data_IF_098072740329
#
_entry.id   IF_098072740329
#
_cell.length_a   1.000
_cell.length_b   1.000
_cell.length_c   1.000
_cell.angle_alpha   90.00
_cell.angle_beta   90.00
_cell.angle_gamma   90.00
#
_symmetry.space_group_name_H-M   'P 1'
#
loop_
_entity.id
_entity.type
_entity.pdbx_description
1 polymer ?
#
# COMPACT_ATOMS: atom_id res chain seq x y z
N UNK A 1 -11.26 -5.04 7.29
CA UNK A 1 -11.25 -3.70 6.38
C UNK A 1 -11.67 -4.43 4.89
N UNK A 2 -10.14 -4.49 5.00
CA UNK A 2 -9.28 -5.35 3.30
C UNK A 2 -10.11 -6.20 3.23
N UNK A 3 -10.04 -7.45 4.09
CA UNK A 3 -11.31 -8.89 4.16
C UNK A 3 -12.77 -8.43 3.59
N UNK A 4 -12.92 -7.45 4.33
CA UNK A 4 -14.45 -7.20 3.98
C UNK A 4 -14.77 -6.18 2.77
N UNK A 5 -14.00 -5.61 2.03
CA UNK A 5 -14.20 -4.75 1.21
C UNK A 5 -13.62 -5.93 -0.42
N UNK A 6 -12.92 -6.97 -0.06
CA UNK A 6 -13.00 -7.87 -1.17
C UNK A 6 -13.57 -8.84 -1.04
N UNK A 7 -14.43 -9.19 0.16
CA UNK A 7 -15.95 -10.33 0.05
C UNK A 7 -16.77 -9.33 -0.59
N UNK A 8 -17.40 -7.84 -0.52
CA UNK A 8 -18.19 -6.91 -0.87
C UNK A 8 -18.41 -6.99 -2.81
N UNK A 9 -16.36 -7.19 -3.06
CA UNK A 9 -16.42 -6.68 -4.37
C UNK A 9 -16.91 -8.00 -5.43
N UNK A 10 -16.42 -9.42 -4.31
CA UNK A 10 -16.84 -10.70 -4.88
C UNK A 10 -18.37 -10.70 -4.71
N UNK A 11 -19.29 -10.41 -3.43
CA UNK A 11 -20.82 -10.39 -3.92
C UNK A 11 -21.01 -9.61 -5.04
N UNK A 12 -20.95 -8.51 -4.99
CA UNK A 12 -21.13 -7.57 -5.84
C UNK A 12 -21.08 -8.38 -7.68
N UNK A 13 -19.77 -9.07 -7.77
CA UNK A 13 -19.43 -9.51 -9.14
C UNK A 13 -20.22 -10.87 -9.92
N UNK A 14 -20.65 -11.52 -8.66
CA UNK A 14 -21.34 -12.84 -8.75
C UNK A 14 -22.85 -12.71 -8.48
N UNK A 15 -23.29 -11.68 -8.08
CA UNK A 15 -24.69 -11.01 -8.30
C UNK A 15 -25.45 -11.27 -9.78
N UNK A 16 -26.59 -10.82 -9.71
CA UNK A 16 -27.08 -10.69 -10.84
C UNK A 16 -27.00 -9.70 -12.08
N UNK A 17 -26.07 -9.09 -12.12
CA UNK A 17 -25.54 -8.04 -12.46
C UNK A 17 -23.80 -8.32 -13.01
N UNK A 18 -23.09 -9.57 -12.08
CA UNK A 18 -21.91 -9.48 -12.71
C UNK A 18 -21.18 -10.20 -13.61
N UNK A 19 -20.56 -10.34 -14.38
CA UNK A 19 -19.87 -11.34 -15.34
C UNK A 19 -18.89 -12.95 -14.93
N UNK A 20 -19.08 -12.72 -13.33
CA UNK A 20 -18.69 -14.13 -12.68
C UNK A 20 -16.95 -13.69 -12.75
N UNK A 21 -16.22 -13.37 -13.52
CA UNK A 21 -15.05 -13.68 -13.72
C UNK A 21 -13.90 -12.43 -12.58
N UNK A 22 -13.77 -12.59 -11.75
CA UNK A 22 -12.98 -12.02 -11.03
C UNK A 22 -11.26 -12.63 -10.75
N UNK A 23 -10.32 -12.15 -11.55
CA UNK A 23 -8.96 -12.37 -10.86
C UNK A 23 -8.33 -13.00 -9.71
N UNK A 24 -7.93 -13.70 -9.28
CA UNK A 24 -7.39 -13.70 -8.35
C UNK A 24 -6.92 -12.66 -7.67
N UNK A 25 -6.64 -12.42 -6.27
CA UNK A 25 -6.30 -11.57 -5.38
C UNK A 25 -4.67 -11.72 -4.92
N UNK A 26 -4.42 -10.52 -4.34
CA UNK A 26 -2.99 -10.41 -3.77
C UNK A 26 -2.53 -9.92 -2.82
N UNK A 27 -2.45 -9.76 -1.56
CA UNK A 27 -1.61 -9.39 -0.71
C UNK A 27 0.03 -9.35 -0.21
N UNK A 28 0.74 -8.73 -0.10
CA UNK A 28 1.79 -8.85 0.48
C UNK A 28 1.99 -7.88 1.38
N UNK A 29 2.77 -8.74 2.50
CA UNK A 29 2.92 -8.59 4.15
C UNK A 29 4.16 -8.97 4.12
N UNK A 30 5.33 -8.15 5.76
CA UNK A 30 5.92 -8.81 6.34
C UNK A 30 5.76 -10.37 6.60
N UNK A 31 6.85 -11.45 6.24
CA UNK A 31 6.92 -12.44 6.18
C UNK A 31 6.48 -13.29 7.19
N UNK A 32 6.42 -12.42 8.91
CA UNK A 32 6.18 -12.71 9.97
C UNK A 32 4.50 -12.80 9.90
N UNK A 33 3.93 -12.07 9.10
CA UNK A 33 2.72 -11.96 9.15
C UNK A 33 1.59 -12.55 7.76
N UNK A 34 2.34 -13.32 7.49
CA UNK A 34 1.89 -13.98 5.99
C UNK A 34 0.69 -15.73 6.63
N UNK A 35 1.09 -15.96 7.20
CA UNK A 35 0.50 -16.66 8.10
C UNK A 35 -1.43 -16.70 8.91
N UNK A 36 -0.61 -15.16 9.55
CA UNK A 36 -1.98 -14.31 10.21
C UNK A 36 -2.92 -13.81 9.21
N UNK A 37 -2.44 -13.60 7.85
CA UNK A 37 -3.66 -12.95 6.90
C UNK A 37 -4.08 -14.57 6.38
N UNK A 38 -3.50 -15.49 6.12
CA UNK A 38 -3.99 -16.91 6.22
C UNK A 38 -5.30 -17.43 7.14
N UNK A 39 -4.87 -17.21 8.58
CA UNK A 39 -5.92 -17.70 9.23
C UNK A 39 -6.61 -16.24 9.59
N UNK A 40 -6.46 -15.18 9.29
CA UNK A 40 -8.38 -13.91 9.13
C UNK A 40 -8.95 -14.67 7.69
N UNK A 41 -8.64 -14.73 6.97
CA UNK A 41 -9.28 -15.20 5.53
C UNK A 41 -10.34 -16.24 5.99
N UNK A 42 -9.36 -17.42 6.73
CA UNK A 42 -10.11 -18.44 7.46
C UNK A 42 -11.51 -17.74 7.90
N UNK A 43 -11.04 -17.58 8.85
CA UNK A 43 -12.07 -16.79 10.03
C UNK A 43 -13.33 -16.08 9.51
N UNK A 44 -12.73 -15.39 8.98
CA UNK A 44 -13.82 -14.06 8.10
C UNK A 44 -14.41 -13.53 6.78
N UNK A 45 -13.34 -14.83 6.06
CA UNK A 45 -13.95 -15.04 4.37
C UNK A 45 -13.87 -16.54 4.59
N UNK A 46 -14.69 -17.32 4.84
CA UNK A 46 -14.39 -18.62 4.54
C UNK A 46 -14.60 -19.14 3.21
N UNK A 47 -15.15 -18.39 1.91
CA UNK A 47 -15.62 -18.97 0.65
C UNK A 47 -14.60 -18.21 -0.09
N UNK A 48 -13.74 -17.59 0.36
CA UNK A 48 -12.21 -17.33 0.01
C UNK A 48 -10.93 -18.23 -0.16
N UNK A 49 -10.37 -18.99 -1.36
CA UNK A 49 -9.41 -20.12 -1.48
C UNK A 49 -8.50 -19.18 -0.66
N UNK A 50 -8.01 -18.87 0.27
CA UNK A 50 -6.45 -18.22 0.99
C UNK A 50 -5.31 -19.04 0.95
N UNK A 51 -4.65 -18.92 -0.25
CA UNK A 51 -3.36 -19.36 -0.55
C UNK A 51 -2.39 -19.02 -0.14
N UNK A 52 -1.50 -19.55 1.11
CA UNK A 52 0.03 -18.97 1.32
C UNK A 52 1.10 -19.82 0.16
N UNK A 53 1.72 -18.44 0.01
CA UNK A 53 2.66 -18.76 -1.45
C UNK A 53 4.30 -18.70 -0.56
N UNK A 54 4.36 -20.20 -0.26
CA UNK A 54 5.70 -20.31 0.61
C UNK A 54 6.08 -21.42 0.17
N UNK A 55 7.40 -22.88 0.90
CA UNK A 55 8.20 -23.44 0.42
C UNK A 55 9.21 -23.51 -0.85
N UNK A 56 9.24 -24.62 -1.52
CA UNK A 56 10.28 -24.40 -2.76
C UNK A 56 9.77 -23.17 -3.65
N UNK A 57 10.52 -23.09 -4.32
CA UNK A 57 10.07 -22.24 -5.97
C UNK A 57 8.99 -22.63 -6.77
N UNK A 58 9.37 -24.53 -7.02
CA UNK A 58 8.61 -24.77 -7.87
C UNK A 58 6.63 -24.71 -7.36
N UNK A 59 6.79 -25.19 -5.83
CA UNK A 59 5.47 -25.07 -4.64
C UNK A 59 5.29 -23.51 -5.34
N UNK A 60 5.72 -22.47 -5.04
CA UNK A 60 5.50 -21.13 -5.20
C UNK A 60 4.76 -21.05 -6.24
N UNK A 61 5.55 -21.36 -7.73
CA UNK A 61 4.95 -20.82 -8.97
C UNK A 61 4.13 -22.22 -9.44
N UNK A 62 3.73 -22.39 -8.90
CA UNK A 62 2.47 -23.86 -8.80
C UNK A 62 1.24 -23.05 -8.29
N UNK A 63 1.58 -22.63 -7.24
CA UNK A 63 0.75 -22.40 -6.80
C UNK A 63 0.27 -20.52 -7.05
N UNK A 64 0.93 -19.74 -7.93
CA UNK A 64 0.50 -18.69 -8.47
C UNK A 64 -0.04 -19.04 -9.81
N UNK A 65 0.61 -20.53 -10.92
CA UNK A 65 -0.13 -20.33 -11.70
C UNK A 65 -1.66 -21.35 -11.57
N UNK A 66 -1.58 -21.75 -10.35
CA UNK A 66 -3.07 -22.58 -10.16
C UNK A 66 -4.10 -21.04 -9.70
N UNK A 67 -3.91 -20.16 -8.93
CA UNK A 67 -4.53 -18.90 -8.61
C UNK A 67 -5.41 -17.99 -9.90
N UNK A 68 -4.34 -18.30 -11.04
CA UNK A 68 -5.09 -17.53 -12.12
C UNK A 68 -6.11 -18.78 -13.18
N UNK A 69 -6.13 -19.92 -13.08
CA UNK A 69 -7.09 -20.59 -13.01
C UNK A 69 -8.00 -21.16 -12.47
N UNK A 70 -8.38 -20.72 -11.36
CA UNK A 70 -9.18 -21.04 -10.54
C UNK A 70 -10.55 -20.31 -10.69
N UNK A 71 -11.79 -21.23 -10.50
CA UNK A 71 -13.08 -20.40 -11.06
C UNK A 71 -13.77 -20.34 -9.46
N UNK A 72 -13.01 -20.45 -8.39
CA UNK A 72 -13.11 -19.64 -6.97
C UNK A 72 -12.47 -18.60 -6.64
N UNK A 73 -13.32 -17.69 -5.66
CA UNK A 73 -12.46 -16.66 -5.19
C UNK A 73 -11.24 -16.84 -4.58
N UNK A 74 -9.88 -16.55 -5.22
CA UNK A 74 -9.34 -16.39 -4.37
C UNK A 74 -7.92 -15.62 -4.19
N UNK A 75 -7.31 -15.53 -3.09
CA UNK A 75 -6.63 -14.78 -2.37
C UNK A 75 -5.22 -15.14 -2.12
N UNK A 76 -4.22 -14.80 -3.08
CA UNK A 76 -2.66 -15.32 -2.80
C UNK A 76 -2.10 -14.07 -1.42
N UNK A 77 -1.41 -14.89 -0.73
CA UNK A 77 -0.71 -14.17 0.57
C UNK A 77 1.02 -14.55 0.47
N UNK A 78 1.75 -13.43 0.23
CA UNK A 78 3.48 -13.79 0.30
C UNK A 78 3.99 -12.10 1.02
N UNK A 79 5.19 -12.93 1.10
CA UNK A 79 6.01 -11.74 1.78
C UNK A 79 6.56 -11.17 0.52
N UNK A 80 7.40 -9.62 1.17
CA UNK A 80 7.86 -8.94 0.00
C UNK A 80 9.09 -9.49 -0.39
N UNK A 81 9.76 -10.45 0.11
CA UNK A 81 10.87 -11.13 -0.30
C UNK A 81 10.79 -12.06 -1.57
N UNK A 82 9.40 -13.01 -1.13
CA UNK A 82 9.22 -13.90 -1.72
C UNK A 82 8.83 -13.41 -3.29
N UNK A 83 8.10 -12.37 -2.70
CA UNK A 83 7.53 -11.70 -4.28
C UNK A 83 8.64 -11.27 -5.18
N UNK A 84 9.77 -10.54 -4.41
CA UNK A 84 10.96 -10.29 -4.93
C UNK A 84 11.64 -11.37 -6.10
N UNK A 85 11.79 -12.52 -5.20
CA UNK A 85 12.28 -13.31 -5.82
C UNK A 85 11.74 -14.02 -7.03
N UNK A 86 10.18 -14.00 -7.07
CA UNK A 86 9.50 -14.96 -7.46
C UNK A 86 8.67 -13.76 -8.99
N UNK A 87 9.44 -12.48 -8.91
CA UNK A 87 8.74 -11.74 -9.62
C UNK A 87 8.13 -11.92 -11.16
N UNK A 88 8.86 -12.49 -11.67
CA UNK A 88 8.77 -13.01 -13.39
C UNK A 88 7.28 -14.17 -13.46
N UNK A 89 7.37 -14.86 -12.27
CA UNK A 89 5.96 -15.54 -11.81
C UNK A 89 4.59 -15.09 -12.08
N UNK A 90 5.06 -13.94 -11.11
CA UNK A 90 3.91 -12.98 -10.89
C UNK A 90 3.15 -12.18 -11.97
N UNK A 91 4.21 -11.91 -13.28
CA UNK A 91 4.45 -11.42 -13.95
C UNK A 91 3.94 -11.49 -15.30
N UNK A 92 4.28 -13.01 -15.23
CA UNK A 92 3.96 -13.72 -16.70
C UNK A 92 2.62 -14.00 -17.63
N UNK A 93 2.68 -14.10 -18.68
CA UNK A 93 1.28 -14.20 -19.20
C UNK A 93 0.42 -13.09 -19.27
N UNK A 94 0.84 -11.74 -19.16
CA UNK A 94 -0.03 -10.68 -18.82
C UNK A 94 -0.96 -10.28 -18.01
N UNK A 95 -0.80 -11.63 -16.77
CA UNK A 95 -1.54 -11.72 -15.99
C UNK A 95 -1.82 -10.54 -14.74
N UNK A 96 -3.09 -10.52 -14.64
CA UNK A 96 -3.57 -9.05 -13.78
C UNK A 96 -4.22 -9.81 -12.45
N UNK A 97 -3.93 -8.91 -11.78
CA UNK A 97 -4.61 -9.48 -10.09
C UNK A 97 -6.24 -8.73 -10.12
N UNK A 98 -6.86 -9.14 -10.16
CA UNK A 98 -8.14 -8.06 -9.44
C UNK A 98 -7.91 -6.83 -8.15
N UNK A 99 -7.54 -7.24 -7.38
CA UNK A 99 -6.97 -6.49 -6.00
C UNK A 99 -5.42 -7.06 -5.91
N UNK A 100 -4.61 -5.70 -5.63
CA UNK A 100 -2.97 -5.94 -4.87
C UNK A 100 -3.38 -5.24 -3.79
N UNK A 101 -2.96 -5.66 -2.44
CA UNK A 101 -3.08 -5.03 -1.70
C UNK A 101 -1.37 -5.05 -1.02
N UNK A 102 -0.89 -4.06 -0.02
CA UNK A 102 0.76 -3.89 0.99
C UNK A 102 -0.13 -3.77 2.46
N UNK A 103 0.52 -4.58 2.60
CA UNK A 103 0.33 -4.61 4.57
C UNK A 103 2.11 -3.70 4.98
N UNK A 104 2.10 -2.82 5.99
CA UNK A 104 3.14 -2.60 6.23
C UNK A 104 3.63 -2.30 4.73
N UNK A 105 3.10 -0.89 4.03
CA UNK A 105 3.72 -0.36 2.99
C UNK A 105 4.86 0.47 2.66
N UNK A 106 5.43 0.58 4.34
CA UNK A 106 6.67 1.37 4.10
C UNK A 106 7.83 0.65 3.76
N UNK A 107 7.87 -0.97 3.43
CA UNK A 107 8.87 -1.73 2.93
C UNK A 107 8.92 -0.70 0.96
N UNK A 108 8.42 -0.43 0.24
CA UNK A 108 8.65 -0.01 -0.77
C UNK A 108 8.43 1.50 -0.46
N UNK A 109 8.78 2.69 0.41
CA UNK A 109 9.21 3.75 0.37
C UNK A 109 10.12 4.14 0.24
N UNK A 110 11.18 2.99 -0.14
CA UNK A 110 12.59 3.52 -1.02
C UNK A 110 12.33 3.11 -2.88
N UNK A 111 11.83 3.85 -3.57
CA UNK A 111 11.20 3.92 -5.16
C UNK A 111 12.46 2.68 -5.60
N UNK A 112 14.16 2.89 -5.47
CA UNK A 112 14.80 2.51 -5.92
C UNK A 112 15.43 1.14 -5.46
N UNK A 113 14.79 0.76 -4.17
CA UNK A 113 14.88 -0.43 -4.07
C UNK A 113 14.60 -2.00 -4.79
N UNK A 114 15.44 -3.24 -4.78
CA UNK A 114 14.80 -4.45 -5.84
C UNK A 114 13.26 -4.64 -5.17
N UNK A 115 12.96 -4.72 -3.66
CA UNK A 115 11.81 -5.16 -3.69
C UNK A 115 10.13 -4.07 -3.92
N UNK A 116 10.71 -2.48 -4.10
CA UNK A 116 10.13 -1.86 -4.51
C UNK A 116 9.65 -1.21 -6.33
N UNK A 117 10.47 -2.00 -6.98
CA UNK A 117 10.51 -2.21 -8.47
C UNK A 117 9.96 -3.41 -8.65
N UNK A 118 10.08 -4.63 -7.83
CA UNK A 118 9.25 -6.16 -7.98
C UNK A 118 7.59 -5.94 -8.00
N UNK A 119 7.48 -5.21 -6.53
CA UNK A 119 5.84 -4.78 -6.52
C UNK A 119 5.15 -4.22 -7.49
N UNK A 120 6.10 -3.27 -7.91
CA UNK A 120 5.47 -2.04 -9.15
C UNK A 120 5.16 -3.04 -10.50
N UNK A 121 6.24 -3.84 -10.32
CA UNK A 121 5.75 -4.70 -12.09
C UNK A 121 4.81 -5.47 -11.93
N UNK A 122 3.74 -6.08 -10.59
CA UNK A 122 2.83 -6.68 -10.57
C UNK A 122 1.87 -5.73 -11.13
N UNK A 123 1.17 -6.70 -12.17
CA UNK A 123 -0.29 -5.81 -12.38
C UNK A 123 -1.45 -5.95 -12.07
N UNK A 124 -2.18 -4.72 -11.74
CA UNK A 124 -3.44 -4.94 -10.59
C UNK A 124 -4.27 -3.86 -11.15
N UNK A 125 -5.68 -4.13 -11.08
CA UNK A 125 -6.69 -3.51 -11.39
C UNK A 125 -6.99 -2.54 -10.61
N UNK A 126 -6.72 -3.00 -8.92
CA UNK A 126 -7.22 -2.09 -8.23
C UNK A 126 -5.95 -2.51 -6.69
N UNK A 127 -5.33 -1.37 -6.20
CA UNK A 127 -4.13 -1.50 -5.81
C UNK A 127 -4.28 -0.66 -3.88
N UNK A 128 -4.32 -0.95 -3.03
CA UNK A 128 -4.27 -0.91 -1.81
C UNK A 128 -3.15 -0.47 -0.66
N UNK A 129 -2.58 0.18 -0.03
CA UNK A 129 -1.68 0.09 0.91
C UNK A 129 -1.77 0.17 2.20
N UNK A 130 -1.69 -0.46 3.08
CA UNK A 130 -1.74 -0.28 4.74
C UNK A 130 -0.77 -0.26 5.05
N UNK A 131 -0.80 0.57 6.09
CA UNK A 131 0.81 1.33 6.83
C UNK A 131 0.37 1.87 8.51
N UNK A 132 1.22 1.54 9.38
CA UNK A 132 0.82 2.15 10.76
C UNK A 132 1.60 3.30 10.59
N UNK A 133 2.58 3.33 9.88
CA UNK A 133 3.65 4.89 9.96
C UNK A 133 2.59 5.65 9.03
N UNK A 134 3.00 7.05 9.96
CA UNK A 134 2.31 8.47 9.04
C UNK A 134 3.70 8.58 7.57
N UNK A 135 2.65 8.58 6.53
CA UNK A 135 3.41 9.11 5.10
C UNK A 135 4.08 10.50 5.66
N UNK A 136 4.08 11.13 6.20
CA UNK A 136 4.34 12.56 6.26
C UNK A 136 5.72 13.03 6.69
N UNK A 137 6.61 12.05 6.71
CA UNK A 137 8.32 12.28 7.04
C UNK A 137 9.08 12.73 5.91
N UNK A 138 8.82 11.84 4.81
CA UNK A 138 9.42 12.18 3.59
C UNK A 138 8.99 12.48 2.39
N UNK A 139 8.48 13.38 1.58
CA UNK A 139 7.47 13.28 0.39
C UNK A 139 8.17 12.26 -0.70
N UNK A 140 9.64 11.74 -0.52
CA UNK A 140 9.96 10.72 -1.67
C UNK A 140 9.28 9.61 -1.04
N UNK A 141 8.74 9.48 0.16
CA UNK A 141 8.17 8.27 0.78
C UNK A 141 7.07 8.01 0.39
N UNK A 142 6.05 9.10 0.21
CA UNK A 142 5.22 9.79 -0.46
C UNK A 142 4.98 8.97 -1.83
N UNK A 143 5.79 9.79 -2.44
CA UNK A 143 5.78 9.56 -4.00
C UNK A 143 6.03 8.31 -4.44
N UNK A 144 7.15 7.00 -3.76
CA UNK A 144 6.60 5.93 -4.15
C UNK A 144 5.39 5.29 -3.61
N UNK A 145 5.03 5.03 -2.94
CA UNK A 145 3.18 4.48 -2.19
C UNK A 145 2.95 5.47 -3.25
N UNK A 146 2.48 6.34 -3.22
CA UNK A 146 1.48 6.55 -4.17
C UNK A 146 1.71 6.11 -6.13
N UNK A 147 3.52 5.98 -6.71
CA UNK A 147 3.79 5.56 -7.58
C UNK A 147 3.21 3.63 -7.94
N UNK A 148 3.18 2.96 -6.76
CA UNK A 148 2.58 2.15 -6.40
C UNK A 148 0.87 1.98 -6.93
N UNK A 149 0.39 2.79 -5.99
CA UNK A 149 -1.69 2.83 -6.26
C UNK A 149 -2.15 3.27 -6.86
N UNK A 150 -1.13 4.47 -7.76
CA UNK A 150 -1.90 5.32 -8.78
C UNK A 150 -0.48 5.52 -10.11
N UNK A 151 -0.04 4.77 -10.46
CA UNK A 151 0.95 4.86 -11.79
C UNK A 151 0.86 6.31 -12.83
N UNK A 152 1.95 7.25 -12.29
CA UNK A 152 2.10 8.37 -12.92
C UNK A 152 1.26 9.51 -12.73
N UNK A 153 0.22 9.51 -11.46
CA UNK A 153 -1.03 10.55 -10.84
C UNK A 153 0.15 11.50 -10.71
N UNK A 154 1.27 11.13 -9.49
CA UNK A 154 2.56 11.88 -9.08
C UNK A 154 3.50 12.75 -10.10
N UNK A 155 3.29 12.26 -11.44
CA UNK A 155 4.42 12.08 -12.60
C UNK A 155 5.79 11.47 -12.08
N UNK A 156 6.57 11.60 -13.05
CA UNK A 156 8.37 10.67 -12.60
C UNK A 156 8.72 11.38 -11.65
N UNK A 157 9.76 10.54 -10.80
CA UNK A 157 10.12 11.12 -9.60
C UNK A 157 10.53 12.20 -9.54
N UNK A 158 11.61 12.82 -10.97
CA UNK A 158 12.36 13.54 -10.93
C UNK A 158 11.42 15.20 -11.13
N UNK A 159 10.11 14.90 -11.71
CA UNK A 159 9.04 15.95 -11.66
C UNK A 159 8.90 16.59 -10.71
N UNK A 160 8.50 15.49 -9.62
CA UNK A 160 8.22 15.59 -8.06
C UNK A 160 9.24 16.02 -7.35
N UNK A 161 10.36 15.51 -7.23
CA UNK A 161 11.42 16.27 -6.09
C UNK A 161 11.83 17.78 -6.78
N UNK A 162 11.81 18.09 -7.87
CA UNK A 162 11.25 19.64 -8.45
C UNK A 162 10.50 20.44 -8.27
N UNK A 163 9.43 19.97 -8.39
CA UNK A 163 7.95 20.19 -8.08
C UNK A 163 7.28 20.92 -6.35
N UNK A 164 7.53 19.51 -5.64
CA UNK A 164 6.92 19.43 -4.51
C UNK A 164 8.30 19.26 -3.85
N UNK A 165 9.43 18.36 -3.52
CA UNK A 165 10.00 18.39 -2.60
C UNK A 165 11.11 19.39 -2.47
N UNK A 166 11.91 19.77 -3.15
CA UNK A 166 12.72 21.04 -3.27
C UNK A 166 12.18 22.00 -2.93
N UNK A 167 10.85 22.99 -3.02
CA UNK A 167 10.04 23.74 -2.42
C UNK A 167 9.74 23.61 -1.20
N UNK A 168 9.69 22.70 -0.69
CA UNK A 168 8.87 22.63 0.76
C UNK A 168 10.33 21.72 2.01
N UNK A 169 11.06 21.13 1.25
CA UNK A 169 12.52 21.03 2.28
C UNK A 169 12.88 22.31 2.51
N UNK A 170 13.41 23.11 1.38
CA UNK A 170 14.24 24.81 1.91
C UNK A 170 12.99 25.07 2.63
N UNK A 171 11.94 25.72 2.20
CA UNK A 171 11.06 26.07 3.31
C UNK A 171 11.47 25.97 4.69
N UNK A 172 11.40 24.08 5.68
CA UNK A 172 11.86 23.59 6.41
C UNK A 172 12.88 23.82 6.59
N UNK A 173 14.14 23.80 6.26
CA UNK A 173 15.70 23.90 6.68
C UNK A 173 16.23 25.80 6.95
N UNK A 174 15.56 26.75 6.21
CA UNK A 174 15.08 27.95 6.39
C UNK A 174 14.65 28.05 8.15
N UNK A 175 13.64 27.39 8.24
CA UNK A 175 12.88 27.45 9.61
C UNK A 175 13.70 27.17 10.96
N UNK A 176 14.82 26.48 10.60
CA UNK A 176 15.50 25.42 11.77
C UNK A 176 16.61 25.81 12.33
N UNK A 177 16.75 27.34 11.82
CA UNK A 177 18.28 28.08 12.26
C UNK A 177 18.34 28.85 13.76
N UNK A 178 17.29 29.57 13.96
CA UNK A 178 17.33 29.82 15.47
C UNK A 178 16.02 29.76 16.13
N UNK A 179 15.79 30.15 17.32
CA UNK A 179 15.20 29.62 18.30
C UNK A 179 14.09 30.98 18.37
N UNK A 180 14.64 31.85 17.74
CA UNK A 180 13.69 32.99 18.05
C UNK A 180 13.29 33.84 16.58
N UNK A 181 13.60 32.48 15.53
CA UNK A 181 13.08 32.57 14.05
C UNK A 181 11.31 31.88 14.10
N UNK A 182 11.29 30.93 15.31
CA UNK A 182 9.93 30.69 15.40
C UNK A 182 8.98 31.54 15.29
N UNK A 183 8.84 32.59 15.92
CA UNK A 183 7.66 33.90 15.71
C UNK A 183 7.57 34.70 14.52
N UNK A 184 8.51 34.33 13.84
CA UNK A 184 8.68 35.60 12.59
C UNK A 184 9.02 34.67 11.25
N UNK A 185 8.49 33.27 11.29
CA UNK A 185 8.40 32.32 10.56
C UNK A 185 7.22 32.55 9.57
N UNK A 186 7.37 33.71 8.31
CA UNK A 186 7.07 33.91 7.12
C UNK A 186 6.90 32.50 6.37
N UNK A 187 5.70 31.89 6.28
CA UNK A 187 5.58 30.93 5.96
C UNK A 187 5.51 31.12 4.83
N UNK A 188 6.94 30.17 4.13
CA UNK A 188 7.48 30.59 2.58
C UNK A 188 6.15 30.32 1.77
N UNK A 189 5.35 31.13 0.78
CA UNK A 189 4.12 31.38 0.14
C UNK A 189 3.75 30.13 -0.81
N UNK A 190 5.03 30.31 -1.30
CA UNK A 190 5.36 29.18 -2.24
C UNK A 190 4.97 27.55 -1.67
N UNK A 191 5.81 27.20 -0.82
CA UNK A 191 6.11 26.36 -0.05
C UNK A 191 4.94 25.87 0.26
N UNK A 192 3.80 26.82 0.87
CA UNK A 192 2.57 26.52 1.40
C UNK A 192 1.25 26.41 0.64
N UNK A 193 1.50 27.20 -0.51
CA UNK A 193 1.09 26.55 -1.91
C UNK A 193 0.90 25.30 -2.33
N UNK A 194 2.03 25.08 -2.56
CA UNK A 194 2.53 23.84 -3.13
C UNK A 194 2.04 22.68 -2.13
N UNK A 195 2.64 22.98 -0.93
CA UNK A 195 1.55 21.85 0.02
C UNK A 195 0.36 21.28 -0.15
N UNK A 196 -0.34 22.49 0.03
CA UNK A 196 -1.76 22.62 -0.21
C UNK A 196 -2.20 21.48 -1.66
N UNK A 197 -1.36 21.97 -2.21
CA UNK A 197 -1.89 21.47 -3.59
C UNK A 197 -1.75 20.04 -4.03
N UNK A 198 -0.47 19.58 -2.93
CA UNK A 198 -0.05 18.36 -3.34
C UNK A 198 -1.32 17.34 -2.20
N UNK A 199 -1.44 18.05 -0.86
CA UNK A 199 -2.75 17.64 0.14
C UNK A 199 -3.92 17.41 -0.64
N UNK A 200 -4.28 18.23 -1.37
CA UNK A 200 -5.35 18.05 -2.18
C UNK A 200 -5.71 17.15 -3.02
N UNK A 201 -4.30 16.91 -3.73
CA UNK A 201 -3.91 15.87 -4.89
C UNK A 201 -4.31 14.86 -4.33
N UNK A 202 -3.47 13.98 -3.12
CA UNK A 202 -3.52 12.75 -2.32
C UNK A 202 -4.40 12.65 -1.52
N UNK A 203 -5.54 13.47 -0.77
CA UNK A 203 -5.62 13.76 0.72
C UNK A 203 -7.12 12.71 0.38
N UNK A 204 -7.32 12.24 -0.78
CA UNK A 204 -8.99 12.01 -1.27
C UNK A 204 -8.79 10.56 -1.30
N UNK A 205 -7.47 10.65 -1.20
CA UNK A 205 -7.02 8.57 -1.67
C UNK A 205 -6.87 7.85 0.01
N UNK A 206 -6.58 9.02 0.98
CA UNK A 206 -5.85 8.69 1.85
C UNK A 206 -6.98 8.21 2.92
N UNK A 207 -7.23 7.45 3.75
CA UNK A 207 -8.02 6.94 4.89
C UNK A 207 -7.07 7.45 6.12
N UNK A 208 -7.05 7.78 7.51
CA UNK A 208 -6.23 7.78 8.54
C UNK A 208 -6.84 8.06 9.75
N UNK A 209 -6.89 6.80 11.02
CA UNK A 209 -7.65 6.64 11.95
C UNK A 209 -6.63 6.95 13.13
N UNK A 210 -7.14 7.74 14.46
CA UNK A 210 -6.22 7.73 15.14
C UNK A 210 -6.31 6.62 15.97
N UNK A 211 -5.34 6.23 17.02
CA UNK A 211 -6.38 5.00 18.12
C UNK A 211 -7.32 5.54 18.78
N UNK A 212 -6.96 6.70 19.24
CA UNK A 212 -8.33 7.00 20.05
C UNK A 212 -9.94 7.75 19.79
N UNK A 213 -10.30 7.09 18.12
CA UNK A 213 -11.07 7.28 17.34
C UNK A 213 -11.86 6.17 16.71
N UNK A 214 -10.85 5.00 17.57
CA UNK A 214 -11.42 3.86 17.48
C UNK A 214 -11.57 2.77 18.28
N UNK A 215 -10.77 3.24 19.29
CA UNK A 215 -10.80 2.42 20.70
C UNK A 215 -11.15 3.66 21.98
N UNK A 216 -12.59 3.70 21.93
CA UNK A 216 -12.64 4.80 23.25
C UNK A 216 -12.36 4.00 24.59
N UNK A 217 -12.33 2.57 24.89
CA UNK A 217 -12.85 2.25 25.81
C UNK A 217 -11.33 1.73 26.62
N UNK A 218 -10.12 2.49 25.67
CA UNK A 218 -8.16 2.24 26.27
C UNK A 218 -7.99 3.26 27.70
N UNK A 219 -7.73 2.78 28.65
CA UNK A 219 -7.27 3.50 29.99
C UNK A 219 -6.35 4.75 29.09
N UNK A 220 -6.66 5.86 29.84
CA UNK A 220 -5.34 7.18 29.74
C UNK A 220 -4.05 6.24 29.93
N UNK A 221 -3.17 6.45 29.21
CA UNK A 221 -1.42 6.05 29.50
C UNK A 221 -0.88 6.82 30.14
N UNK A 222 -0.83 6.06 31.68
CA UNK A 222 -0.02 6.33 32.87
C UNK A 222 1.08 6.50 32.83
N UNK A 223 1.89 7.75 32.79
CA UNK A 223 3.41 7.73 32.60
C UNK A 223 4.01 7.79 34.11
N UNK A 224 4.70 6.82 34.34
CA UNK A 224 5.18 6.85 35.57
C UNK A 224 6.58 7.43 35.56
N UNK A 225 7.13 8.91 35.95
CA UNK A 225 8.44 9.08 36.39
C UNK A 225 8.93 8.19 37.36
#
# INVERSE_FOLDING_TARGET
>A
QLIALLLSRYQRNTGEMGDGSLGPSLIVCPASLVYNWGAEFTKFAPSFNAVVVAGTKAERRTAIGRAFRADEPTVLITSYDLLRRDVDDYTANEQRFNVMALDEAQYIKNHTTKIAKAVKAVAADHRFALTGTPIENRLSELWSIFDFLMPGLLGSYKRFHERYELPISNARAADGSTAEGRAAAQVNPEAARVSRQLQSLVGVFIKRRLKSQVLTDLPDKLETT
#
